data_IF_850663772443
#
_entry.id   IF_850663772443
#
_cell.length_a   1.000
_cell.length_b   1.000
_cell.length_c   1.000
_cell.angle_alpha   90.00
_cell.angle_beta   90.00
_cell.angle_gamma   90.00
#
_symmetry.space_group_name_H-M   'P 1'
#
loop_
_entity.id
_entity.type
_entity.pdbx_description
1 polymer ?
#
# COMPACT_ATOMS: atom_id res chain seq x y z
N UNK A 1 27.60 35.11 -15.79
CA UNK A 1 26.70 34.75 -16.66
C UNK A 1 25.40 33.71 -16.43
N UNK A 2 25.57 32.82 -15.37
CA UNK A 2 24.12 32.07 -14.82
C UNK A 2 22.84 32.93 -15.13
N UNK A 3 22.68 33.75 -14.44
CA UNK A 3 21.94 34.41 -13.37
C UNK A 3 20.74 34.82 -14.88
N UNK A 4 21.33 35.26 -15.77
CA UNK A 4 20.55 35.98 -17.02
C UNK A 4 19.90 34.72 -17.31
N UNK A 5 20.44 33.85 -17.96
CA UNK A 5 19.62 32.56 -18.58
C UNK A 5 18.86 31.61 -17.49
N UNK A 6 18.96 32.58 -16.06
CA UNK A 6 17.86 31.71 -15.09
C UNK A 6 16.24 32.87 -15.16
N UNK A 7 16.92 34.05 -15.06
CA UNK A 7 15.47 34.84 -15.27
C UNK A 7 15.04 34.83 -16.53
N UNK A 8 15.22 34.62 -17.41
CA UNK A 8 14.66 34.07 -18.76
C UNK A 8 13.73 33.01 -18.59
N UNK A 9 13.93 31.83 -17.71
CA UNK A 9 13.38 30.89 -17.79
C UNK A 9 12.44 30.70 -17.09
N UNK A 10 12.64 31.42 -15.33
CA UNK A 10 11.64 31.91 -14.27
C UNK A 10 10.58 32.47 -15.11
N UNK A 11 10.74 33.19 -15.57
CA UNK A 11 9.42 34.35 -16.29
C UNK A 11 8.70 33.12 -17.11
N UNK A 12 9.74 32.74 -18.29
CA UNK A 12 8.63 32.48 -18.99
C UNK A 12 7.65 30.70 -18.45
N UNK A 13 8.31 29.77 -16.93
CA UNK A 13 7.50 29.24 -16.61
C UNK A 13 6.35 29.63 -15.63
N UNK A 14 6.91 30.93 -15.24
CA UNK A 14 5.52 32.00 -14.53
C UNK A 14 4.38 32.07 -15.39
N UNK A 15 4.69 32.47 -16.88
CA UNK A 15 3.52 32.89 -17.97
C UNK A 15 3.06 31.85 -18.52
N UNK A 16 3.71 30.74 -18.47
CA UNK A 16 3.81 29.40 -19.53
C UNK A 16 3.05 28.39 -18.40
N UNK A 17 1.45 28.06 -18.07
CA UNK A 17 1.21 26.95 -17.32
C UNK A 17 2.00 25.29 -18.71
N UNK A 18 2.31 24.79 -18.10
CA UNK A 18 2.57 23.56 -18.91
C UNK A 18 1.16 22.60 -18.66
N UNK A 19 0.63 21.97 -19.61
CA UNK A 19 -0.04 21.13 -19.60
C UNK A 19 0.18 20.10 -18.87
N UNK A 20 -1.19 19.51 -17.76
CA UNK A 20 -0.94 18.28 -16.93
C UNK A 20 -0.51 17.08 -18.17
N UNK A 21 0.75 16.22 -17.76
CA UNK A 21 0.71 15.13 -18.29
C UNK A 21 -0.64 14.09 -17.52
N UNK A 22 -1.43 13.58 -18.72
CA UNK A 22 -2.37 12.71 -18.67
C UNK A 22 -1.85 11.28 -19.10
N UNK A 23 -1.47 10.32 -18.21
CA UNK A 23 -0.71 9.13 -18.60
C UNK A 23 -2.00 8.40 -18.93
N UNK A 24 -3.39 8.31 -18.78
CA UNK A 24 -4.32 7.45 -19.49
C UNK A 24 -4.27 7.59 -21.15
N UNK A 25 -3.95 9.31 -21.17
CA UNK A 25 -4.23 9.59 -22.69
C UNK A 25 -2.69 9.28 -23.50
N UNK A 26 -1.92 8.81 -22.96
CA UNK A 26 -0.41 8.62 -23.21
C UNK A 26 -0.39 7.21 -23.73
N UNK A 27 -1.05 6.19 -22.80
CA UNK A 27 -1.25 5.01 -22.75
C UNK A 27 -2.44 4.26 -24.29
N UNK A 28 -3.12 4.99 -24.01
CA UNK A 28 -4.62 4.84 -25.09
C UNK A 28 -3.60 5.20 -26.51
N UNK A 29 -2.77 6.10 -26.72
CA UNK A 29 -2.59 6.74 -28.09
C UNK A 29 -1.59 5.83 -28.84
N UNK A 30 -0.67 4.67 -28.49
CA UNK A 30 -0.05 3.95 -29.36
C UNK A 30 -0.59 2.65 -28.66
N UNK A 31 -1.93 2.39 -28.01
CA UNK A 31 -3.15 0.82 -27.99
C UNK A 31 -4.26 1.03 -28.33
N UNK A 32 -4.78 -0.34 -28.45
CA UNK A 32 -5.98 -0.38 -29.32
C UNK A 32 -7.13 0.00 -28.18
N UNK A 33 -6.77 0.40 -26.95
CA UNK A 33 -7.33 0.67 -25.29
C UNK A 33 -8.25 1.56 -26.16
N UNK A 34 -9.32 2.30 -25.78
CA UNK A 34 -10.07 3.28 -25.74
C UNK A 34 -9.55 4.02 -24.88
N UNK A 35 -9.32 5.06 -25.17
CA UNK A 35 -8.95 6.10 -23.60
C UNK A 35 -9.85 6.07 -22.41
N UNK A 36 -11.26 6.03 -22.88
CA UNK A 36 -12.16 6.49 -21.87
C UNK A 36 -11.82 5.12 -20.82
N UNK A 37 -11.51 3.88 -21.22
CA UNK A 37 -10.91 2.59 -20.29
C UNK A 37 -9.51 2.72 -19.64
N UNK A 38 -8.77 3.67 -19.82
CA UNK A 38 -7.43 3.80 -19.37
C UNK A 38 -8.01 4.95 -18.43
N UNK A 39 -9.08 5.71 -18.63
CA UNK A 39 -9.40 6.46 -17.08
C UNK A 39 -10.24 5.95 -15.96
N UNK A 40 -10.92 4.82 -16.42
CA UNK A 40 -11.28 3.51 -15.18
C UNK A 40 -10.63 3.18 -14.23
N UNK A 41 -8.97 3.56 -14.09
CA UNK A 41 -7.94 2.58 -13.48
C UNK A 41 -7.72 3.91 -12.46
N UNK A 42 -8.21 4.89 -13.18
CA UNK A 42 -7.64 6.43 -12.14
C UNK A 42 -8.85 6.67 -11.31
N UNK A 43 -9.89 6.29 -11.22
CA UNK A 43 -11.13 6.10 -10.65
C UNK A 43 -10.76 5.16 -9.21
N UNK A 44 -9.32 4.33 -9.11
CA UNK A 44 -9.78 3.45 -8.11
C UNK A 44 -8.39 4.67 -7.31
N UNK A 45 -7.86 5.26 -7.36
CA UNK A 45 -6.84 6.25 -6.53
C UNK A 45 -7.50 7.63 -6.27
N UNK A 46 -8.83 8.24 -6.89
CA UNK A 46 -9.45 9.42 -6.70
C UNK A 46 -10.38 9.21 -5.42
N UNK A 47 -10.68 8.00 -4.83
CA UNK A 47 -11.73 8.28 -4.48
C UNK A 47 -13.51 7.98 -5.02
N UNK A 48 -13.32 8.21 -6.04
CA UNK A 48 -14.78 8.22 -6.98
C UNK A 48 -15.15 6.71 -6.13
N UNK A 49 -16.49 6.57 -6.00
CA UNK A 49 -16.86 5.49 -5.41
C UNK A 49 -17.54 5.05 -6.44
N UNK A 50 -17.36 3.54 -7.25
CA UNK A 50 -17.96 2.76 -7.91
C UNK A 50 -19.63 2.43 -6.93
N UNK A 51 -20.67 2.62 -7.88
CA UNK A 51 -21.85 2.09 -7.42
C UNK A 51 -21.51 0.68 -6.59
N UNK A 52 -21.86 0.41 -5.58
CA UNK A 52 -21.20 -0.45 -4.84
C UNK A 52 -22.10 -1.54 -4.58
N UNK A 53 -21.55 -2.42 -5.76
CA UNK A 53 -22.05 -3.87 -5.66
C UNK A 53 -22.39 -4.55 -4.04
N UNK A 54 -23.65 -4.36 -3.82
CA UNK A 54 -24.28 -5.06 -2.11
C UNK A 54 -23.77 -6.20 -2.07
N UNK A 55 -22.81 -7.00 -2.34
CA UNK A 55 -22.26 -8.09 -1.93
C UNK A 55 -20.70 -8.58 -1.25
N UNK A 56 -20.35 -6.91 -0.91
CA UNK A 56 -19.08 -6.69 -0.56
C UNK A 56 -19.01 -6.03 1.09
N UNK A 57 -19.67 -7.33 1.72
CA UNK A 57 -19.22 -7.40 3.57
C UNK A 57 -17.92 -7.10 3.72
N UNK A 58 -17.03 -6.92 2.95
CA UNK A 58 -15.31 -6.80 2.92
C UNK A 58 -14.79 -6.34 4.31
N UNK A 59 -14.93 -6.66 5.31
CA UNK A 59 -14.33 -6.46 7.11
C UNK A 59 -13.46 -5.65 6.50
N UNK A 60 -13.62 -3.96 6.70
CA UNK A 60 -12.33 -3.00 6.48
C UNK A 60 -10.98 -3.54 6.73
N UNK A 61 -10.19 -3.94 6.24
CA UNK A 61 -8.67 -4.10 6.98
C UNK A 61 -8.24 -3.60 8.43
N UNK A 62 -8.08 -3.82 9.60
CA UNK A 62 -7.75 -3.25 10.43
C UNK A 62 -6.18 -2.91 10.47
N UNK A 63 -6.36 -1.60 9.47
CA UNK A 63 -5.18 -0.71 8.89
C UNK A 63 -4.39 -0.63 10.40
N UNK A 64 -4.99 0.24 11.19
CA UNK A 64 -4.48 0.52 12.70
C UNK A 64 -3.49 -0.71 13.14
N UNK A 65 -4.31 -1.44 13.79
CA UNK A 65 -4.14 -3.02 14.89
C UNK A 65 -2.38 -3.15 13.28
N UNK A 66 -2.75 -3.46 12.29
CA UNK A 66 -1.42 -3.62 11.46
C UNK A 66 -0.70 -3.03 11.44
N UNK A 67 -0.32 -1.78 11.43
CA UNK A 67 0.30 -0.22 11.41
C UNK A 67 1.15 -0.57 12.92
N UNK A 68 0.32 -0.66 14.04
CA UNK A 68 0.75 -0.71 15.26
C UNK A 68 1.72 -2.18 15.40
N UNK A 69 1.17 -3.04 15.13
CA UNK A 69 2.18 -4.41 15.31
C UNK A 69 3.26 -4.29 14.63
N UNK A 70 3.48 -3.68 12.95
CA UNK A 70 4.88 -3.59 12.30
C UNK A 70 5.65 -2.60 13.20
N UNK A 71 5.02 -1.20 13.77
CA UNK A 71 6.33 -0.41 14.71
C UNK A 71 6.60 -0.97 15.84
N UNK A 72 5.98 -1.90 16.43
CA UNK A 72 6.03 -2.59 17.39
C UNK A 72 7.32 -3.91 17.50
N UNK A 73 7.14 -4.18 15.81
CA UNK A 73 8.30 -5.59 15.54
C UNK A 73 9.54 -4.60 15.15
N UNK A 74 9.72 -3.42 14.28
CA UNK A 74 10.42 -2.78 14.22
C UNK A 74 11.53 -2.14 15.39
N UNK A 75 10.66 -1.91 16.50
CA UNK A 75 11.18 -1.12 17.41
C UNK A 75 11.52 -2.16 18.24
N UNK A 76 11.16 -3.68 18.54
CA UNK A 76 12.09 -4.80 19.15
C UNK A 76 13.34 -5.18 18.24
N UNK A 77 13.13 -5.08 17.34
CA UNK A 77 14.33 -5.68 16.20
C UNK A 77 15.40 -4.74 16.32
N UNK A 78 15.14 -3.31 16.61
CA UNK A 78 16.28 -2.53 17.58
C UNK A 78 16.53 -3.10 18.51
N UNK A 79 15.86 -3.54 19.45
CA UNK A 79 16.10 -3.73 21.18
C UNK A 79 17.31 -4.91 21.07
N UNK A 80 17.08 -5.77 20.11
CA UNK A 80 17.31 -7.50 20.16
C UNK A 80 18.94 -6.50 19.25
N UNK A 81 18.74 -5.88 18.44
CA UNK A 81 19.98 -5.53 17.63
C UNK A 81 21.22 -4.79 18.67
N UNK A 82 20.86 -3.68 19.82
CA UNK A 82 21.66 -3.13 20.47
C UNK A 82 21.78 -3.89 21.20
N UNK A 83 20.97 -4.47 22.21
CA UNK A 83 21.59 -5.89 23.19
C UNK A 83 22.63 -6.84 22.57
N UNK A 84 22.39 -7.21 21.64
CA UNK A 84 23.66 -7.81 20.94
C UNK A 84 25.40 -7.20 20.81
N UNK A 85 24.78 -5.65 20.29
CA UNK A 85 25.76 -4.61 20.23
C UNK A 85 26.75 -4.43 21.64
N UNK A 86 26.03 -4.29 22.65
CA UNK A 86 26.08 -3.65 24.16
C UNK A 86 26.48 -5.06 25.07
N UNK A 87 26.43 -6.29 24.47
CA UNK A 87 26.89 -7.53 25.28
C UNK A 87 25.79 -7.38 26.42
N UNK A 88 24.62 -7.57 26.36
CA UNK A 88 24.13 -7.11 27.53
C UNK A 88 22.86 -8.61 27.01
N UNK A 89 22.18 -9.20 27.86
CA UNK A 89 21.24 -10.23 27.37
C UNK A 89 19.93 -10.13 26.93
N UNK A 90 19.93 -11.17 25.64
CA UNK A 90 19.29 -10.92 25.00
C UNK A 90 17.21 -10.58 25.32
N UNK A 91 16.34 -9.58 24.36
CA UNK A 91 14.93 -9.67 25.17
C UNK A 91 14.67 -10.85 25.02
N UNK A 92 13.36 -10.88 25.91
CA UNK A 92 12.79 -12.25 25.94
C UNK A 92 12.01 -12.51 24.41
N UNK A 93 11.74 -14.19 24.15
CA UNK A 93 11.37 -14.14 22.71
C UNK A 93 9.62 -13.74 23.36
N UNK A 94 8.72 -13.36 21.99
CA UNK A 94 7.58 -12.86 22.02
C UNK A 94 6.67 -13.60 20.88
N UNK A 95 6.12 -14.46 21.59
CA UNK A 95 5.03 -15.36 20.15
C UNK A 95 4.68 -13.78 19.08
N UNK A 96 4.48 -14.65 17.80
CA UNK A 96 3.89 -13.34 16.65
C UNK A 96 2.27 -13.28 16.94
N UNK A 97 1.94 -12.00 16.99
CA UNK A 97 0.47 -11.96 17.43
C UNK A 97 -0.20 -12.07 16.01
N UNK A 98 -1.15 -13.09 16.46
CA UNK A 98 -1.91 -13.34 14.70
C UNK A 98 -3.01 -12.13 14.90
N UNK A 99 -3.29 -11.49 13.85
CA UNK A 99 -4.63 -10.53 13.51
C UNK A 99 -5.62 -11.02 14.04
N UNK A 100 -6.41 -10.12 14.30
CA UNK A 100 -7.64 -10.55 14.69
C UNK A 100 -8.92 -11.01 13.60
N UNK A 101 -8.80 -10.12 12.34
CA UNK A 101 -9.13 -10.63 10.96
C UNK A 101 -8.95 -12.31 10.22
N UNK A 102 -7.84 -13.13 11.22
CA UNK A 102 -7.61 -14.47 10.82
C UNK A 102 -8.35 -15.62 11.32
N UNK A 103 -7.91 -16.43 10.72
CA UNK A 103 -9.10 -17.69 10.96
C UNK A 103 -8.18 -19.00 11.14
N UNK A 104 -8.19 -19.64 12.09
CA UNK A 104 -7.68 -21.14 12.52
C UNK A 104 -8.19 -22.21 11.49
N UNK A 105 -6.82 -22.75 10.76
CA UNK A 105 -7.66 -24.04 9.96
C UNK A 105 -7.71 -25.22 11.22
N UNK A 106 -8.70 -26.19 11.58
CA UNK A 106 -9.10 -26.82 12.26
C UNK A 106 -8.11 -28.44 11.93
N UNK A 107 -7.37 -28.80 10.23
CA UNK A 107 -6.61 -29.65 10.15
C UNK A 107 -4.97 -29.58 10.32
N UNK A 108 -4.34 -28.25 10.37
CA UNK A 108 -3.07 -27.72 10.36
C UNK A 108 -2.86 -26.57 11.53
N UNK A 109 -3.84 -25.99 12.12
CA UNK A 109 -3.87 -25.35 13.07
C UNK A 109 -2.44 -23.47 12.49
N UNK A 110 -2.87 -23.25 11.07
CA UNK A 110 -2.43 -22.34 10.64
C UNK A 110 -3.48 -21.55 10.38
N UNK A 111 -3.11 -20.28 10.67
CA UNK A 111 -3.81 -19.02 10.47
C UNK A 111 -4.09 -18.28 8.95
N UNK A 112 -5.23 -18.05 8.62
CA UNK A 112 -5.32 -17.16 6.97
C UNK A 112 -6.49 -15.94 7.31
N UNK A 113 -6.15 -15.37 6.04
CA UNK A 113 -7.08 -14.54 6.19
C UNK A 113 -8.45 -15.40 5.36
N UNK A 114 -9.86 -14.95 5.82
CA UNK A 114 -10.84 -14.99 5.10
C UNK A 114 -10.89 -16.02 3.95
N UNK A 115 -10.36 -15.31 2.86
CA UNK A 115 -10.18 -15.16 1.22
C UNK A 115 -9.32 -16.95 1.03
N UNK A 116 -7.99 -16.91 2.06
CA UNK A 116 -7.49 -17.92 1.68
C UNK A 116 -8.02 -18.96 2.27
N UNK A 117 -8.42 -19.04 3.44
CA UNK A 117 -8.82 -20.33 4.32
C UNK A 117 -9.94 -20.88 3.41
N UNK A 118 -10.94 -20.30 2.60
CA UNK A 118 -11.96 -20.99 2.02
C UNK A 118 -10.86 -21.42 0.65
N UNK A 119 -9.85 -21.41 0.30
CA UNK A 119 -8.89 -22.29 -0.42
C UNK A 119 -8.24 -22.99 0.17
N UNK A 120 -7.99 -23.21 1.82
CA UNK A 120 -7.07 -24.07 1.94
C UNK A 120 -7.83 -25.20 2.82
N UNK A 121 -8.89 -24.80 3.25
CA UNK A 121 -9.86 -25.89 4.10
C UNK A 121 -9.99 -26.72 2.89
N UNK A 122 -9.40 -28.05 2.90
CA UNK A 122 -10.27 -29.36 1.77
C UNK A 122 -11.61 -29.59 2.39
N UNK A 123 -12.08 -29.78 1.10
CA UNK A 123 -13.90 -30.19 1.30
C UNK A 123 -13.95 -31.71 1.93
#
# INVERSE_FOLDING_TARGET
>A
MYQKKHQAICRKILTNKRKTFDAGKQRATDSDIPYAATKKTLQIYTGQIRPQDEKSKYKKPNWRERHQSLIKSIREARSVTQAIKSGGPLPKFRPTEIPSDYVECPYCNRNFNQHAAQRHTPL
#
